data_IF_626370413829
#
_entry.id   IF_626370413829
#
_cell.length_a   1.000
_cell.length_b   1.000
_cell.length_c   1.000
_cell.angle_alpha   90.00
_cell.angle_beta   90.00
_cell.angle_gamma   90.00
#
_symmetry.space_group_name_H-M   'P 1'
#
loop_
_entity.id
_entity.type
_entity.pdbx_description
1 polymer ?
#
# COMPACT_ATOMS: atom_id res chain seq x y z
N UNK A 1 10.57 -15.31 -1.55
CA UNK A 1 9.30 -15.37 -0.55
C UNK A 1 8.87 -13.77 -0.82
N UNK A 2 7.59 -13.79 -1.32
CA UNK A 2 6.68 -12.51 -1.17
C UNK A 2 6.31 -11.49 -0.18
N UNK A 3 6.94 -10.34 0.17
CA UNK A 3 5.95 -9.84 1.16
C UNK A 3 5.40 -8.58 1.08
N UNK A 4 4.42 -8.85 -0.18
CA UNK A 4 3.52 -7.79 -0.74
C UNK A 4 1.84 -8.93 -0.73
N UNK A 5 0.96 -8.18 -0.29
CA UNK A 5 0.29 -9.06 -0.72
C UNK A 5 -0.69 -9.64 -2.22
N UNK A 6 -1.54 -10.68 -2.67
CA UNK A 6 -1.47 -11.24 -3.66
C UNK A 6 -2.39 -10.35 -4.62
N UNK A 7 -2.52 -9.47 -4.73
CA UNK A 7 -3.67 -8.32 -5.48
C UNK A 7 -2.26 -7.33 -5.90
N UNK A 8 -1.60 -7.07 -5.34
CA UNK A 8 -0.28 -6.29 -5.69
C UNK A 8 0.33 -7.26 -6.71
N UNK A 9 0.20 -8.16 -6.71
CA UNK A 9 1.32 -8.94 -7.71
C UNK A 9 1.52 -8.40 -9.30
N UNK A 10 2.70 -7.92 -9.92
CA UNK A 10 2.78 -7.67 -11.07
C UNK A 10 2.13 -5.95 -11.12
N UNK A 11 2.45 -5.50 -10.19
CA UNK A 11 1.90 -3.93 -9.77
C UNK A 11 3.50 -3.17 -8.92
N UNK A 12 3.92 -4.36 -8.54
CA UNK A 12 5.00 -3.85 -7.11
C UNK A 12 6.54 -4.00 -7.60
N UNK A 13 7.17 -3.22 -7.04
CA UNK A 13 9.02 -3.77 -7.29
C UNK A 13 9.24 -3.24 -5.94
N UNK A 14 9.92 -4.13 -5.40
CA UNK A 14 10.83 -4.38 -4.08
C UNK A 14 12.02 -2.79 -3.90
N UNK A 15 12.06 -2.58 -3.25
CA UNK A 15 13.05 -1.31 -3.37
C UNK A 15 13.09 -1.11 -1.38
N UNK A 16 13.25 -1.80 -0.79
CA UNK A 16 13.98 -2.09 0.28
C UNK A 16 15.11 -1.40 0.38
N UNK A 17 16.32 -1.72 -0.44
CA UNK A 17 17.26 -0.74 -0.01
C UNK A 17 17.25 0.66 -0.24
N UNK A 18 16.23 1.39 -1.00
CA UNK A 18 15.78 2.40 -0.70
C UNK A 18 15.54 3.12 1.00
N UNK A 19 15.40 2.08 1.71
CA UNK A 19 15.07 2.33 2.87
C UNK A 19 15.95 1.67 4.60
N UNK A 20 17.29 1.52 3.62
CA UNK A 20 18.23 0.19 4.38
C UNK A 20 18.82 1.57 5.31
N UNK A 21 17.99 1.22 6.47
CA UNK A 21 18.40 1.78 7.93
C UNK A 21 17.24 1.80 8.73
N UNK A 22 16.12 1.45 8.43
CA UNK A 22 14.97 1.23 9.17
C UNK A 22 15.11 -0.62 9.74
N UNK A 23 15.20 -0.67 10.99
CA UNK A 23 15.23 -1.70 12.41
C UNK A 23 14.79 -2.54 12.50
N UNK A 24 13.92 -2.74 11.39
CA UNK A 24 12.31 -3.50 10.83
C UNK A 24 12.33 -4.41 10.04
N UNK A 25 12.76 -5.58 10.64
CA UNK A 25 13.02 -6.97 9.62
C UNK A 25 11.58 -7.46 9.08
N UNK A 26 10.41 -6.69 9.41
CA UNK A 26 9.25 -7.31 9.36
C UNK A 26 8.29 -6.09 8.41
N UNK A 27 9.32 -5.27 7.98
CA UNK A 27 8.51 -4.08 7.22
C UNK A 27 9.05 -4.07 5.52
N UNK A 28 8.63 -4.07 4.71
CA UNK A 28 8.83 -4.36 3.60
C UNK A 28 7.90 -3.14 2.56
N UNK A 29 9.40 -2.70 1.74
CA UNK A 29 8.95 -1.48 0.60
C UNK A 29 8.75 -1.67 -0.54
N UNK A 30 7.90 -1.12 -1.08
CA UNK A 30 7.47 -1.30 -3.04
C UNK A 30 7.52 0.18 -3.69
N UNK A 31 7.66 0.17 -4.53
CA UNK A 31 7.25 1.17 -5.16
C UNK A 31 6.28 0.39 -6.09
N UNK A 32 5.04 1.20 -6.26
CA UNK A 32 3.84 1.05 -7.78
C UNK A 32 4.14 1.36 -9.02
N UNK A 33 3.87 0.70 -9.46
CA UNK A 33 4.07 0.59 -11.22
C UNK A 33 2.83 0.11 -11.97
N UNK A 34 2.70 0.26 -12.77
CA UNK A 34 1.27 0.02 -13.96
C UNK A 34 1.53 -0.88 -15.17
N UNK A 35 1.56 -1.87 -15.43
CA UNK A 35 1.89 -2.54 -16.66
C UNK A 35 1.86 -1.35 -18.06
N UNK A 36 1.36 -0.54 -18.33
CA UNK A 36 1.36 -0.07 -18.92
C UNK A 36 2.46 1.43 -19.38
N UNK A 37 3.32 0.75 -18.18
CA UNK A 37 4.76 1.21 -17.90
C UNK A 37 4.63 2.94 -17.34
N UNK A 38 3.55 3.29 -16.40
CA UNK A 38 3.66 4.25 -15.87
C UNK A 38 4.58 4.24 -14.59
N UNK A 39 4.44 5.39 -13.52
CA UNK A 39 4.99 5.11 -12.48
C UNK A 39 4.15 6.23 -11.37
N UNK A 40 3.65 7.14 -12.11
CA UNK A 40 2.82 8.28 -11.58
C UNK A 40 1.02 7.67 -11.17
N UNK A 41 0.57 7.96 -10.18
CA UNK A 41 -0.55 7.43 -9.82
C UNK A 41 -1.51 9.05 -8.96
N UNK A 42 -2.66 8.73 -9.05
CA UNK A 42 -3.27 9.74 -8.28
C UNK A 42 -4.11 8.98 -6.69
N UNK A 43 -4.19 9.17 -5.97
CA UNK A 43 -4.67 8.26 -4.33
C UNK A 43 -6.08 8.99 -4.27
N UNK A 44 -6.56 8.28 -3.88
CA UNK A 44 -7.72 8.31 -2.86
C UNK A 44 -8.04 7.48 -2.35
N UNK A 45 -8.44 7.88 -1.19
CA UNK A 45 -9.24 6.92 0.35
C UNK A 45 -10.41 6.51 0.24
N UNK A 46 -11.17 5.80 -0.10
CA UNK A 46 -12.24 5.06 -0.56
C UNK A 46 -13.00 4.71 0.51
N UNK A 47 -13.86 5.16 1.29
CA UNK A 47 -14.15 4.66 2.55
C UNK A 47 -12.92 4.33 3.30
N UNK A 48 -13.12 4.02 4.81
CA UNK A 48 -12.21 3.70 5.94
C UNK A 48 -11.21 2.64 5.49
N UNK A 49 -11.71 1.53 4.74
CA UNK A 49 -11.06 0.18 4.68
C UNK A 49 -10.82 0.30 3.57
N UNK A 50 -10.62 1.20 2.26
CA UNK A 50 -9.61 1.12 1.26
C UNK A 50 -8.94 2.24 0.86
N UNK A 51 -8.16 2.05 -0.01
CA UNK A 51 -7.10 2.71 -1.22
C UNK A 51 -7.05 2.61 -2.33
N UNK A 52 -7.37 3.24 -3.22
CA UNK A 52 -7.34 3.18 -4.59
C UNK A 52 -6.28 4.05 -5.29
N UNK A 53 -5.39 3.55 -5.78
CA UNK A 53 -4.75 4.45 -6.63
C UNK A 53 -4.88 4.15 -8.86
N UNK A 54 -5.33 5.12 -9.29
CA UNK A 54 -5.53 5.55 -10.36
C UNK A 54 -4.24 5.98 -11.24
N UNK A 55 -3.74 5.06 -12.12
CA UNK A 55 -2.78 5.41 -13.32
C UNK A 55 -2.83 6.87 -13.86
N UNK A 56 -1.97 7.44 -14.28
CA UNK A 56 -2.12 8.86 -14.64
C UNK A 56 -1.88 8.74 -15.95
N UNK A 57 -1.26 7.23 -16.74
CA UNK A 57 -1.23 7.19 -17.80
C UNK A 57 -2.79 6.68 -18.59
N UNK A 58 -2.84 5.38 -18.02
CA UNK A 58 -3.76 4.64 -18.81
C UNK A 58 -5.11 4.65 -17.96
N UNK A 59 -5.36 5.04 -16.60
CA UNK A 59 -6.42 5.09 -15.87
C UNK A 59 -7.21 4.21 -15.72
N UNK A 60 -6.02 2.93 -15.48
CA UNK A 60 -6.16 1.53 -14.39
C UNK A 60 -6.14 1.91 -13.07
N UNK A 61 -7.40 1.39 -12.30
CA UNK A 61 -7.27 1.60 -10.73
C UNK A 61 -6.75 0.61 -10.60
N UNK A 62 -6.23 0.76 -9.40
CA UNK A 62 -5.72 -0.36 -8.26
C UNK A 62 -6.18 -0.01 -6.87
N UNK A 63 -6.29 -1.25 -6.23
CA UNK A 63 -6.58 -0.89 -4.83
C UNK A 63 -5.39 -1.38 -4.16
N UNK A 64 -4.61 -0.19 -3.54
CA UNK A 64 -3.14 -1.03 -3.08
C UNK A 64 -3.63 -0.93 -1.44
N UNK A 65 -4.67 -0.98 -0.74
CA UNK A 65 -4.65 -1.22 0.30
C UNK A 65 -6.42 -1.27 0.53
N UNK A 66 -6.87 -2.93 1.14
CA UNK A 66 -8.43 -2.73 1.33
C UNK A 66 -8.39 -3.82 2.40
N UNK A 67 -8.92 -3.67 3.56
CA UNK A 67 -8.90 -4.13 4.81
C UNK A 67 -9.91 -5.87 4.23
N UNK A 68 -10.96 -5.89 3.11
CA UNK A 68 -11.40 -7.21 2.60
C UNK A 68 -10.37 -7.96 2.26
N UNK A 69 -9.14 -7.77 1.98
CA UNK A 69 -8.03 -8.45 1.74
C UNK A 69 -7.26 -8.62 2.47
N UNK A 70 -7.49 -8.30 3.54
CA UNK A 70 -6.53 -8.94 4.90
C UNK A 70 -6.94 -10.03 5.77
N UNK A 71 -6.34 -10.96 6.12
CA UNK A 71 -6.79 -11.39 6.79
C UNK A 71 -6.73 -11.30 8.41
N UNK A 72 -6.22 -10.73 9.20
CA UNK A 72 -6.23 -10.07 10.31
C UNK A 72 -6.88 -9.18 10.90
N UNK A 73 -7.86 -8.87 9.66
CA UNK A 73 -8.22 -7.02 9.36
C UNK A 73 -9.63 -6.93 10.59
N UNK A 74 -9.71 -6.34 11.67
CA UNK A 74 -10.59 -6.37 12.51
C UNK A 74 -11.80 -5.47 11.64
N UNK A 75 -13.05 -6.29 11.98
CA UNK A 75 -13.70 -5.07 11.28
C UNK A 75 -14.39 -4.09 11.68
N UNK A 76 -13.94 -2.99 11.43
CA UNK A 76 -14.27 -1.89 11.89
C UNK A 76 -16.04 -1.46 11.91
N UNK A 77 -16.69 -1.47 12.25
CA UNK A 77 -18.13 -0.72 12.40
C UNK A 77 -18.25 0.56 12.70
N UNK A 78 -18.58 0.74 11.23
CA UNK A 78 -18.95 2.67 10.89
C UNK A 78 -19.35 2.94 9.79
N UNK A 79 -20.36 3.70 9.37
CA UNK A 79 -20.52 3.95 8.25
C UNK A 79 -20.31 5.29 8.26
N UNK A 80 -19.33 6.29 7.84
CA UNK A 80 -19.11 6.83 6.99
C UNK A 80 -18.45 7.10 5.97
N UNK A 81 -18.97 6.62 4.91
CA UNK A 81 -18.76 7.34 3.45
C UNK A 81 -18.07 8.39 3.06
N UNK A 82 -17.04 8.59 3.14
CA UNK A 82 -15.91 9.97 3.40
C UNK A 82 -15.00 9.17 2.09
N UNK A 83 -14.49 9.77 0.95
CA UNK A 83 -13.93 9.38 -0.20
C UNK A 83 -12.93 11.00 0.42
N UNK A 84 -11.61 10.43 0.45
CA UNK A 84 -10.47 11.66 0.64
C UNK A 84 -9.56 11.22 -0.59
N UNK A 85 -10.09 12.70 -1.25
CA UNK A 85 -8.24 12.58 -2.41
C UNK A 85 -6.75 12.81 -1.37
N UNK A 86 -6.49 12.02 -1.28
CA UNK A 86 -4.86 12.24 -0.89
C UNK A 86 -3.80 12.60 -1.95
N UNK A 87 -4.25 12.15 -2.78
CA UNK A 87 -3.19 13.14 -4.27
C UNK A 87 -3.75 13.23 -5.80
N UNK A 88 -3.98 14.26 -5.90
CA UNK A 88 -4.87 14.81 -7.19
C UNK A 88 -4.79 14.61 -8.49
N UNK A 89 -5.49 13.97 -9.72
CA UNK A 89 -5.23 13.47 -10.63
C UNK A 89 -3.84 14.53 -11.00
N UNK A 90 -3.97 16.03 -10.89
CA UNK A 90 -2.99 16.95 -11.62
C UNK A 90 -1.64 16.79 -10.75
N UNK A 91 -1.36 16.29 -9.22
CA UNK A 91 -0.66 16.20 -8.81
C UNK A 91 0.03 14.89 -8.64
N UNK A 92 -0.51 13.85 -9.59
CA UNK A 92 -0.03 12.14 -9.91
C UNK A 92 1.49 12.57 -9.63
N UNK A 93 1.82 11.48 -9.03
CA UNK A 93 3.44 11.24 -8.22
C UNK A 93 3.58 9.65 -8.33
N UNK A 94 5.08 9.70 -8.18
CA UNK A 94 5.29 8.02 -7.68
C UNK A 94 4.80 8.17 -6.11
N UNK A 95 4.00 6.34 -6.08
CA UNK A 95 3.41 5.77 -5.03
C UNK A 95 4.57 5.15 -4.24
N UNK A 96 5.18 4.80 -3.16
CA UNK A 96 5.41 3.65 -2.54
C UNK A 96 4.89 3.57 -0.97
N UNK A 97 4.47 1.96 -0.91
CA UNK A 97 4.05 1.14 0.20
C UNK A 97 4.54 0.66 1.00
N UNK A 98 4.83 0.67 1.98
CA UNK A 98 5.57 -0.85 3.02
C UNK A 98 4.08 -1.49 3.72
N UNK A 99 4.24 -2.32 3.48
CA UNK A 99 3.61 -3.64 4.40
C UNK A 99 4.39 -4.44 5.27
N UNK A 100 4.13 -4.35 6.72
CA UNK A 100 4.60 -4.73 8.11
C UNK A 100 3.51 -5.86 8.06
N UNK A 101 4.17 -7.40 8.64
CA UNK A 101 3.71 -8.69 8.90
C UNK A 101 4.00 -8.91 10.42
N UNK A 102 3.20 -9.63 11.19
CA UNK A 102 3.76 -9.96 12.18
C UNK A 102 4.63 -11.30 12.55
N UNK A 103 5.22 -11.39 13.70
CA UNK A 103 5.93 -12.55 13.97
C UNK A 103 4.98 -13.72 13.45
N UNK A 104 5.52 -14.47 12.80
CA UNK A 104 4.97 -16.03 12.53
C UNK A 104 5.49 -16.36 13.80
N UNK A 105 4.40 -17.62 14.29
CA UNK A 105 4.13 -18.61 15.45
C UNK A 105 5.22 -19.80 14.52
N UNK A 106 5.75 -20.67 15.50
CA UNK A 106 6.51 -21.92 15.18
C UNK A 106 5.88 -22.75 14.40
N UNK A 107 5.68 -23.01 12.92
CA UNK A 107 4.88 -23.82 12.21
C UNK A 107 3.59 -23.71 11.32
N UNK A 108 3.45 -22.14 11.78
CA UNK A 108 2.76 -21.61 10.52
C UNK A 108 2.99 -21.78 9.32
N UNK A 109 2.55 -21.29 8.85
CA UNK A 109 2.72 -21.15 6.75
C UNK A 109 2.32 -19.19 7.00
N UNK A 110 3.27 -18.60 6.29
CA UNK A 110 3.31 -17.36 6.05
C UNK A 110 2.39 -17.16 4.87
N UNK A 111 1.17 -16.10 5.77
CA UNK A 111 0.46 -15.88 5.06
C UNK A 111 0.34 -14.19 4.38
N UNK A 112 0.83 -14.05 3.19
CA UNK A 112 1.05 -12.41 2.41
C UNK A 112 -0.05 -11.76 2.48
N UNK A 113 -1.29 -12.15 2.65
CA UNK A 113 -1.98 -11.06 3.40
C UNK A 113 -2.09 -10.85 4.35
N UNK A 114 -1.82 -11.23 5.33
CA UNK A 114 -1.70 -11.45 7.06
C UNK A 114 -0.36 -10.19 7.08
N UNK A 115 -1.05 -9.15 6.54
CA UNK A 115 -0.54 -7.35 6.68
C UNK A 115 -1.13 -7.03 8.23
N UNK A 116 -0.33 -6.59 9.60
CA UNK A 116 -0.49 -6.18 10.24
C UNK A 116 -0.73 -4.55 10.61
N UNK A 117 0.53 -3.58 9.57
CA UNK A 117 0.33 -2.52 9.24
C UNK A 117 0.72 -1.76 7.58
N UNK A 118 0.02 -1.16 7.34
CA UNK A 118 0.37 -0.84 6.22
C UNK A 118 0.57 1.14 5.55
N UNK A 119 1.62 1.02 5.24
CA UNK A 119 1.87 2.88 5.32
C UNK A 119 2.38 2.83 3.99
N UNK A 120 1.87 4.27 3.01
CA UNK A 120 2.11 4.88 2.27
C UNK A 120 2.51 5.89 1.80
N UNK A 121 3.79 6.54 0.62
CA UNK A 121 4.32 7.11 0.59
C UNK A 121 4.30 7.90 -0.71
N UNK A 122 3.88 9.32 -0.94
CA UNK A 122 4.15 10.09 -2.20
C UNK A 122 5.14 10.77 -2.60
N UNK A 123 6.18 10.86 -3.37
CA UNK A 123 6.78 11.09 -3.78
C UNK A 123 7.07 12.65 -4.59
N UNK A 124 7.29 13.67 -3.48
CA UNK A 124 7.37 14.93 -3.89
C UNK A 124 8.60 15.37 -4.61
N UNK A 125 9.15 15.35 -5.27
CA UNK A 125 10.78 15.66 -6.09
C UNK A 125 11.77 14.43 -5.14
N UNK A 126 12.13 15.21 -4.22
CA UNK A 126 13.39 14.34 -3.43
C UNK A 126 12.95 14.37 -2.20
N UNK A 127 11.22 14.87 -1.34
CA UNK A 127 10.73 14.18 -0.40
C UNK A 127 9.55 13.29 -0.35
N UNK A 128 9.92 12.20 0.44
CA UNK A 128 8.80 10.96 0.42
C UNK A 128 8.03 11.67 1.82
N UNK A 129 6.96 11.82 1.37
CA UNK A 129 6.14 12.41 2.43
C UNK A 129 4.83 10.90 2.25
N UNK A 130 4.47 10.86 4.13
CA UNK A 130 3.45 9.71 4.55
C UNK A 130 2.61 10.28 3.93
N UNK A 131 1.60 9.53 3.53
CA UNK A 131 -0.21 10.16 2.99
C UNK A 131 -1.43 9.30 3.49
N UNK A 132 -0.93 7.94 3.90
CA UNK A 132 -2.23 7.09 4.06
C UNK A 132 -0.93 6.61 5.80
N UNK A 133 -1.55 6.12 6.68
CA UNK A 133 -0.89 4.89 7.57
C UNK A 133 -1.91 4.18 8.51
N UNK A 134 -2.14 3.22 8.75
CA UNK A 134 -3.37 2.39 8.92
C UNK A 134 -2.68 0.56 9.80
N UNK A 135 -2.75 0.60 10.98
CA UNK A 135 -3.44 -0.67 11.66
C UNK A 135 -3.83 -1.15 11.41
N UNK A 136 -3.81 -2.90 10.84
CA UNK A 136 -5.10 -3.52 10.38
C UNK A 136 -5.95 -4.44 11.50
N UNK A 137 -4.54 -4.34 12.34
CA UNK A 137 -5.68 -5.37 14.17
C UNK A 137 -6.78 -4.55 14.78
#
# INVERSE_FOLDING_TARGET
MFYYPEHMEGFVTSVDEMFNGTEDDYRHYFQIGCPCGSKEFSLVQSDKQSLLATCKKCRRELKIYDLAFYTCAAKLKGPETYSQILISPEAACPIFIAYEYGETDEGDEFDRNDITWCSVFARKGKILEEVFDDETA
#
